data_IF_364365839057
#
_entry.id   IF_364365839057
#
_cell.length_a   1.000
_cell.length_b   1.000
_cell.length_c   1.000
_cell.angle_alpha   90.00
_cell.angle_beta   90.00
_cell.angle_gamma   90.00
#
_symmetry.space_group_name_H-M   'P 1'
#
loop_
_entity.id
_entity.type
_entity.pdbx_description
1 polymer ?
#
# COMPACT_ATOMS: atom_id res chain seq x y z
N UNK A 1 22.31 7.04 31.31
CA UNK A 1 22.40 6.05 30.18
C UNK A 1 21.55 5.11 30.07
N UNK A 2 20.94 5.22 28.68
CA UNK A 2 19.17 4.71 28.64
C UNK A 2 19.54 3.22 27.72
N UNK A 3 19.56 2.38 28.07
CA UNK A 3 19.14 0.77 27.28
C UNK A 3 18.08 0.84 26.40
N UNK A 4 18.93 0.82 25.60
CA UNK A 4 18.15 0.42 24.00
C UNK A 4 17.55 -1.37 24.43
N UNK A 5 16.38 -1.60 24.75
CA UNK A 5 16.13 -2.88 24.40
C UNK A 5 15.61 -2.91 22.70
N UNK A 6 16.45 -4.28 22.55
CA UNK A 6 16.10 -4.91 21.24
C UNK A 6 15.07 -5.51 21.14
N UNK A 7 14.00 -5.30 20.36
CA UNK A 7 13.23 -6.06 20.05
C UNK A 7 13.31 -7.31 19.24
N UNK A 8 13.47 -8.41 20.13
CA UNK A 8 13.89 -9.60 18.90
C UNK A 8 12.45 -10.51 19.24
N UNK A 9 11.49 -10.00 18.24
CA UNK A 9 10.32 -10.78 18.70
C UNK A 9 10.00 -11.72 17.02
N UNK A 10 10.65 -12.91 17.56
CA UNK A 10 10.39 -13.83 16.53
C UNK A 10 9.07 -14.57 16.71
N UNK A 11 7.91 -14.45 15.71
CA UNK A 11 6.86 -15.38 15.80
C UNK A 11 6.87 -16.38 15.80
N UNK A 12 7.00 -17.56 16.56
CA UNK A 12 7.11 -19.23 16.21
C UNK A 12 5.66 -19.69 15.43
N UNK A 13 5.04 -19.19 14.80
CA UNK A 13 4.00 -20.39 14.36
C UNK A 13 4.18 -21.61 14.17
N UNK A 14 3.89 -22.44 15.48
CA UNK A 14 3.44 -23.65 15.32
C UNK A 14 2.00 -24.06 15.02
N UNK A 15 2.27 -25.12 14.02
CA UNK A 15 0.97 -25.63 13.75
C UNK A 15 -0.16 -25.21 12.68
N UNK A 16 -0.34 -25.69 10.83
CA UNK A 16 -1.01 -25.42 10.38
C UNK A 16 -0.91 -24.17 9.04
N UNK A 17 -1.12 -25.07 8.05
CA UNK A 17 -1.26 -24.54 6.56
C UNK A 17 -2.35 -23.16 6.42
N UNK A 18 -2.46 -22.24 7.69
CA UNK A 18 -3.75 -20.80 7.35
C UNK A 18 -2.96 -20.43 6.76
N UNK A 19 -3.87 -19.58 5.57
CA UNK A 19 -3.94 -18.49 4.88
C UNK A 19 -3.62 -17.47 5.50
N UNK A 20 -2.49 -16.48 4.88
CA UNK A 20 -2.04 -15.26 5.70
C UNK A 20 -2.98 -14.21 4.52
N UNK A 21 -3.53 -13.10 4.71
CA UNK A 21 -4.43 -11.95 4.14
C UNK A 21 -3.22 -10.47 4.80
N UNK A 22 -2.62 -10.51 4.10
CA UNK A 22 -1.54 -8.92 4.87
C UNK A 22 -2.74 -7.81 3.77
N UNK A 23 -3.66 -7.13 5.08
CA UNK A 23 -3.61 -5.58 4.80
C UNK A 23 -3.00 -3.70 5.08
N UNK A 24 -2.63 -3.58 3.65
CA UNK A 24 -1.48 -2.28 4.36
C UNK A 24 -2.50 -1.17 3.47
N UNK A 25 -3.32 -0.30 4.23
CA UNK A 25 -4.31 0.95 4.00
C UNK A 25 -2.81 2.20 4.71
N UNK A 26 -3.06 3.00 3.80
CA UNK A 26 -2.19 4.20 4.70
C UNK A 26 -0.92 4.19 4.97
N UNK A 27 -0.55 3.22 4.11
CA UNK A 27 1.22 2.45 4.64
C UNK A 27 2.35 2.75 3.47
N UNK A 28 2.03 1.96 2.48
CA UNK A 28 3.56 1.92 2.14
C UNK A 28 3.85 3.04 0.88
N UNK A 29 2.60 3.90 0.59
CA UNK A 29 3.51 5.01 0.04
C UNK A 29 4.66 6.42 0.96
N UNK A 30 4.10 5.88 2.02
CA UNK A 30 4.84 6.93 3.10
C UNK A 30 6.61 6.19 3.03
N UNK A 31 6.61 5.37 2.82
CA UNK A 31 8.22 4.40 2.83
C UNK A 31 8.89 4.32 1.57
N UNK A 32 9.96 4.10 1.74
CA UNK A 32 11.20 4.31 0.82
C UNK A 32 10.32 2.87 -0.52
N UNK A 33 10.91 3.20 -1.87
CA UNK A 33 10.45 1.61 -2.66
C UNK A 33 11.51 1.11 -2.45
N UNK A 34 12.74 1.04 -2.39
CA UNK A 34 13.91 -0.78 -2.13
C UNK A 34 13.03 -0.91 -0.82
N UNK A 35 13.02 -0.81 0.23
CA UNK A 35 12.38 -1.08 1.49
C UNK A 35 10.95 -1.74 1.66
N UNK A 36 10.24 -1.22 0.85
CA UNK A 36 8.84 -1.69 -0.13
C UNK A 36 9.14 -3.12 -0.19
N UNK A 37 9.92 -2.90 -1.86
CA UNK A 37 10.09 -3.97 -2.48
C UNK A 37 10.96 -5.28 -2.00
N UNK A 38 11.41 -4.74 -0.46
CA UNK A 38 12.35 -6.20 -0.30
C UNK A 38 11.39 -6.80 0.87
N UNK A 39 10.54 -5.60 1.68
CA UNK A 39 9.71 -6.48 2.52
C UNK A 39 8.36 -7.06 2.24
N UNK A 40 7.86 -6.91 0.57
CA UNK A 40 7.24 -7.73 -0.31
C UNK A 40 7.51 -9.25 -0.66
N UNK A 41 8.82 -8.69 -1.00
CA UNK A 41 9.36 -10.29 -1.48
C UNK A 41 10.06 -10.94 0.12
N UNK A 42 10.21 -10.52 0.98
CA UNK A 42 10.38 -11.19 1.97
C UNK A 42 8.93 -12.02 2.91
N UNK A 43 8.13 -10.90 2.65
CA UNK A 43 6.48 -11.85 2.82
C UNK A 43 6.36 -12.91 2.01
N UNK A 44 6.44 -12.94 0.59
CA UNK A 44 6.60 -13.99 -0.50
C UNK A 44 7.19 -14.80 -0.01
N UNK A 45 8.45 -14.97 0.82
CA UNK A 45 9.06 -15.99 0.94
C UNK A 45 8.68 -16.69 2.07
N UNK A 46 8.42 -16.05 3.01
CA UNK A 46 8.30 -16.27 4.08
C UNK A 46 6.54 -16.77 4.82
N UNK A 47 5.95 -16.21 3.83
CA UNK A 47 4.15 -16.54 3.66
C UNK A 47 3.88 -16.96 2.60
N UNK A 48 4.64 -18.00 2.01
CA UNK A 48 3.88 -19.04 0.48
C UNK A 48 2.31 -19.14 0.66
N UNK A 49 1.47 -18.40 -0.30
CA UNK A 49 -0.02 -18.29 -0.46
C UNK A 49 -0.45 -17.38 0.19
N UNK A 50 0.25 -16.54 0.35
CA UNK A 50 -0.37 -15.55 1.43
C UNK A 50 -1.01 -14.22 0.15
N UNK A 51 -1.70 -13.39 0.46
CA UNK A 51 -2.34 -12.91 -0.35
C UNK A 51 -2.03 -11.16 0.98
N UNK A 52 -2.21 -10.47 -0.28
CA UNK A 52 -1.60 -9.07 0.30
C UNK A 52 -2.66 -7.61 -0.63
N UNK A 53 -3.13 -6.92 0.20
CA UNK A 53 -3.99 -6.29 -0.08
C UNK A 53 -3.60 -5.19 0.33
N UNK A 54 -3.02 -3.39 -0.55
CA UNK A 54 -2.55 -2.42 -0.38
C UNK A 54 -3.41 -1.20 -1.05
N UNK A 55 -3.59 -0.15 -0.45
CA UNK A 55 -3.56 1.00 -1.25
C UNK A 55 -2.45 1.62 -1.67
N UNK A 56 -2.25 2.13 -2.85
CA UNK A 56 -1.35 2.71 -3.52
C UNK A 56 -1.48 4.11 -4.29
N UNK A 57 -0.74 5.05 -4.63
CA UNK A 57 -0.81 5.88 -5.19
C UNK A 57 -0.55 5.86 -6.83
N UNK A 58 -0.30 6.81 -7.63
CA UNK A 58 0.30 6.74 -9.25
C UNK A 58 1.41 7.01 -8.98
N UNK A 59 2.66 6.27 -9.19
CA UNK A 59 3.72 6.52 -9.11
C UNK A 59 4.36 8.71 -9.42
N UNK A 60 3.47 9.07 -10.40
CA UNK A 60 3.85 10.21 -10.78
C UNK A 60 3.52 11.41 -9.82
N UNK A 61 2.97 10.84 -8.62
CA UNK A 61 2.70 11.47 -7.14
C UNK A 61 3.94 11.59 -6.66
N UNK A 62 4.97 10.49 -7.01
CA UNK A 62 6.52 9.91 -5.64
C UNK A 62 7.33 11.31 -6.53
N UNK A 63 6.76 12.08 -7.38
CA UNK A 63 7.83 13.13 -8.43
C UNK A 63 8.13 13.88 -8.51
N UNK A 64 9.37 14.95 -8.44
CA UNK A 64 9.20 16.37 -8.50
C UNK A 64 8.17 17.07 -8.41
N UNK A 65 7.62 17.86 -9.28
CA UNK A 65 6.23 19.22 -8.73
C UNK A 65 5.63 18.44 -8.40
N UNK A 66 4.44 17.03 -9.08
CA UNK A 66 3.72 16.42 -8.03
C UNK A 66 4.05 16.10 -6.26
N UNK A 67 5.06 15.99 -6.19
CA UNK A 67 5.32 15.26 -4.74
C UNK A 67 5.60 16.93 -4.02
N UNK A 68 5.97 17.74 -4.45
CA UNK A 68 5.91 19.21 -3.80
C UNK A 68 4.26 19.43 -3.47
N UNK A 69 3.55 19.23 -4.85
CA UNK A 69 2.06 19.85 -4.62
C UNK A 69 1.18 18.47 -3.07
N UNK A 70 1.96 17.19 -3.01
CA UNK A 70 1.46 16.24 -2.12
C UNK A 70 2.22 16.57 -1.32
N UNK A 71 3.44 17.00 -0.38
CA UNK A 71 3.95 17.67 0.40
C UNK A 71 3.11 19.21 0.97
N UNK A 72 3.27 19.89 0.53
CA UNK A 72 2.06 21.62 0.68
C UNK A 72 0.76 20.57 1.41
N UNK A 73 0.13 19.59 0.51
CA UNK A 73 -1.44 19.18 0.97
C UNK A 73 -1.19 18.56 2.29
N UNK A 74 -0.27 17.78 2.40
CA UNK A 74 -0.32 16.61 3.90
C UNK A 74 0.16 17.70 4.95
N UNK A 75 1.23 18.60 4.45
CA UNK A 75 1.58 19.77 5.68
C UNK A 75 -0.13 20.60 6.09
N UNK A 76 -0.52 21.16 4.87
CA UNK A 76 -1.14 22.13 5.17
C UNK A 76 -2.47 21.80 5.79
N UNK A 77 -2.93 20.71 4.84
CA UNK A 77 -4.28 20.14 5.19
C UNK A 77 -4.67 19.05 6.25
N UNK A 78 -3.21 18.00 6.71
CA UNK A 78 -3.60 16.95 7.68
C UNK A 78 -2.60 17.57 8.68
N UNK A 79 -1.62 18.65 8.49
CA UNK A 79 -1.26 18.72 9.95
C UNK A 79 -0.16 17.75 10.25
N UNK A 80 0.34 17.19 8.87
CA UNK A 80 1.53 16.20 8.82
C UNK A 80 2.85 16.93 8.56
N UNK A 81 4.16 16.18 9.83
CA UNK A 81 5.32 17.21 9.97
C UNK A 81 5.78 17.48 8.81
N UNK A 82 7.15 18.63 8.69
CA UNK A 82 7.89 18.65 7.06
C UNK A 82 8.75 17.78 6.89
N UNK A 83 8.37 17.29 5.57
CA UNK A 83 8.87 16.00 4.59
C UNK A 83 8.06 15.20 4.89
N UNK A 84 6.79 15.13 5.28
CA UNK A 84 5.85 14.04 5.09
C UNK A 84 5.16 14.25 3.05
N UNK A 85 5.60 13.41 2.20
CA UNK A 85 5.03 13.16 1.46
C UNK A 85 5.08 11.49 0.92
N UNK A 86 4.76 11.60 -0.38
CA UNK A 86 4.61 10.11 -1.01
C UNK A 86 6.00 9.90 -1.40
N UNK A 87 6.45 8.54 -1.00
CA UNK A 87 8.14 8.23 -1.59
C UNK A 87 7.34 6.73 -2.75
N UNK A 88 6.41 5.93 -2.29
CA UNK A 88 6.51 4.99 -3.37
C UNK A 88 5.16 4.84 -3.65
N UNK A 89 4.95 4.21 -4.66
CA UNK A 89 3.55 4.35 -5.55
C UNK A 89 3.76 3.60 -6.97
N UNK A 90 2.87 2.99 -7.72
CA UNK A 90 2.98 2.23 -8.56
C UNK A 90 2.52 2.53 -9.82
N UNK A 91 3.00 2.56 -11.22
CA UNK A 91 2.41 3.13 -12.25
C UNK A 91 0.78 2.29 -12.84
N UNK A 92 0.86 0.84 -12.87
CA UNK A 92 -0.21 0.23 -13.19
C UNK A 92 -0.55 -0.86 -12.34
N UNK A 93 -1.92 -1.43 -12.31
CA UNK A 93 -1.87 -2.41 -11.36
C UNK A 93 -1.39 -3.98 -11.21
N UNK A 94 -0.87 -4.33 -12.30
CA UNK A 94 0.19 -5.42 -12.58
C UNK A 94 1.82 -5.03 -12.06
N UNK A 95 1.92 -4.06 -11.52
CA UNK A 95 3.67 -4.12 -11.82
C UNK A 95 4.02 -4.94 -10.84
N UNK A 96 3.84 -5.34 -9.60
CA UNK A 96 4.03 -5.88 -9.26
C UNK A 96 4.83 -7.15 -9.06
N UNK A 97 3.99 -7.70 -10.39
CA UNK A 97 4.44 -9.20 -11.19
C UNK A 97 5.63 -9.06 -12.02
N UNK A 98 6.36 -8.34 -12.22
CA UNK A 98 7.74 -7.93 -12.28
C UNK A 98 7.96 -8.24 -11.33
N UNK A 99 8.13 -7.61 -10.21
CA UNK A 99 9.99 -8.12 -9.29
C UNK A 99 9.51 -9.58 -9.23
N UNK A 100 8.90 -10.16 -9.20
CA UNK A 100 9.14 -11.70 -9.00
C UNK A 100 8.01 -12.54 -9.92
N UNK A 101 8.41 -13.78 -10.32
CA UNK A 101 7.38 -14.18 -11.45
C UNK A 101 6.55 -15.26 -10.47
N UNK A 102 7.00 -14.94 -8.65
CA UNK A 102 5.40 -15.64 -8.08
C UNK A 102 4.86 -14.76 -6.95
N UNK A 103 4.47 -13.71 -8.01
CA UNK A 103 3.63 -12.67 -7.84
C UNK A 103 2.61 -12.73 -8.71
N UNK A 104 1.40 -13.04 -7.80
CA UNK A 104 0.42 -13.11 -8.86
C UNK A 104 -0.60 -11.95 -8.68
N UNK A 105 -1.39 -10.87 -9.95
CA UNK A 105 -2.25 -9.97 -9.45
C UNK A 105 -3.84 -10.45 -9.55
N UNK A 106 -4.79 -10.24 -8.59
CA UNK A 106 -5.80 -11.34 -8.18
C UNK A 106 -7.00 -10.29 -8.84
N UNK A 107 -6.69 -8.32 -8.42
CA UNK A 107 -7.36 -7.77 -8.69
C UNK A 107 -7.22 -6.27 -8.23
N UNK A 108 -7.99 -5.21 -8.21
CA UNK A 108 -7.94 -4.00 -8.04
C UNK A 108 -9.51 -3.34 -7.52
N UNK A 109 -9.52 -2.76 -6.61
CA UNK A 109 -10.73 -1.40 -6.56
C UNK A 109 -10.51 -0.65 -6.73
N UNK A 110 -11.37 0.53 -6.77
CA UNK A 110 -11.32 1.96 -7.06
C UNK A 110 -12.30 2.55 -6.36
N UNK A 111 -12.70 3.10 -5.42
CA UNK A 111 -13.11 3.55 -4.11
C UNK A 111 -14.73 4.23 -4.80
N UNK A 112 -14.96 4.01 -5.73
CA UNK A 112 -15.84 4.60 -6.48
C UNK A 112 -16.65 3.38 -7.31
N UNK A 113 -16.57 2.43 -7.07
CA UNK A 113 -17.18 1.17 -8.07
C UNK A 113 -18.45 0.67 -7.23
N UNK A 114 -18.94 1.20 -6.19
CA UNK A 114 -19.99 1.01 -5.46
C UNK A 114 -20.96 2.16 -5.69
N UNK A 115 -21.84 2.33 -6.13
CA UNK A 115 -23.26 3.60 -6.43
C UNK A 115 -23.94 3.49 -4.76
N UNK A 116 -23.29 3.95 -3.68
CA UNK A 116 -23.71 3.94 -2.15
C UNK A 116 -24.72 5.10 -2.22
N UNK A 117 -26.45 4.69 -2.56
CA UNK A 117 -27.21 5.87 -2.47
C UNK A 117 -27.70 6.91 -1.27
N UNK A 118 -26.31 6.68 -0.34
CA UNK A 118 -27.37 7.13 0.78
C UNK A 118 -26.34 8.40 1.05
N UNK A 119 -25.39 8.79 0.29
CA UNK A 119 -24.63 9.75 0.24
C UNK A 119 -24.44 10.91 -0.78
N UNK A 120 -25.82 11.75 -0.41
CA UNK A 120 -25.84 12.39 -1.13
C UNK A 120 -25.10 14.27 -0.60
N UNK A 121 -24.64 14.04 0.36
CA UNK A 121 -23.82 15.35 0.66
C UNK A 121 -22.44 15.33 1.02
N UNK A 122 -22.22 14.31 1.11
CA UNK A 122 -20.31 14.05 0.56
C UNK A 122 -20.34 14.03 -0.80
N UNK A 123 -21.20 14.30 -2.04
CA UNK A 123 -21.12 14.57 -2.81
C UNK A 123 -20.32 15.99 -3.22
N UNK A 124 -20.68 16.69 -2.57
CA UNK A 124 -20.00 17.97 -2.53
C UNK A 124 -18.26 17.81 -2.20
N UNK A 125 -18.02 16.82 -1.40
CA UNK A 125 -16.37 16.53 -1.39
C UNK A 125 -16.01 15.67 -2.22
N UNK A 126 -16.94 15.55 -3.32
CA UNK A 126 -16.19 14.99 -4.28
C UNK A 126 -15.13 15.94 -5.61
N UNK A 127 -15.37 17.14 -4.74
CA UNK A 127 -14.32 17.81 -5.65
C UNK A 127 -13.11 18.57 -5.05
N UNK A 128 -13.06 17.67 -4.10
CA UNK A 128 -11.02 17.16 -3.77
C UNK A 128 -10.83 16.35 -4.85
N UNK A 129 -10.87 16.00 -6.27
CA UNK A 129 -10.94 15.65 -7.51
C UNK A 129 -9.71 15.22 -7.71
N UNK A 130 -8.95 15.73 -7.35
CA UNK A 130 -6.80 15.58 -6.58
C UNK A 130 -6.94 13.90 -6.04
N UNK A 131 -7.70 13.85 -5.59
CA UNK A 131 -7.14 12.54 -4.32
C UNK A 131 -8.27 11.51 -5.47
N UNK A 132 -9.23 11.70 -6.48
CA UNK A 132 -10.27 10.86 -6.92
C UNK A 132 -9.49 9.83 -7.69
N UNK A 133 -8.34 10.68 -8.68
CA UNK A 133 -7.97 9.80 -9.45
C UNK A 133 -6.31 9.15 -9.72
N UNK A 134 -6.20 8.76 -8.07
CA UNK A 134 -4.75 8.86 -7.98
C UNK A 134 -4.67 7.91 -6.69
N UNK A 135 -5.39 7.00 -5.70
CA UNK A 135 -5.16 6.46 -5.09
C UNK A 135 -6.67 4.94 -5.86
N UNK A 136 -5.98 3.93 -5.22
CA UNK A 136 -6.59 3.04 -5.71
C UNK A 136 -6.02 1.48 -4.89
N UNK A 137 -7.03 0.72 -4.88
CA UNK A 137 -7.08 -0.54 -3.84
C UNK A 137 -6.28 -1.99 -5.02
N UNK A 138 -4.91 -2.57 -4.61
CA UNK A 138 -4.48 -3.48 -5.41
C UNK A 138 -4.45 -4.88 -4.54
N UNK A 139 -4.57 -6.47 -5.42
CA UNK A 139 -4.66 -7.56 -4.40
C UNK A 139 -3.36 -8.39 -5.52
N UNK A 140 -2.77 -8.99 -4.54
CA UNK A 140 -2.29 -9.90 -5.11
C UNK A 140 -2.21 -11.00 -4.28
N UNK A 141 -1.77 -12.47 -5.16
CA UNK A 141 -1.26 -13.33 -3.95
C UNK A 141 0.47 -13.49 -4.61
N UNK A 142 1.19 -13.78 -3.13
CA UNK A 142 2.61 -13.93 -3.02
C UNK A 142 2.83 -15.40 -2.74
N UNK A 143 3.41 -16.18 -3.55
CA UNK A 143 4.24 -17.55 -3.60
C UNK A 143 2.83 -18.45 -4.41
N UNK A 144 3.49 -19.79 -4.45
CA UNK A 144 2.45 -20.91 -5.20
C UNK A 144 1.37 -21.34 -3.83
N UNK A 145 0.29 -21.29 -3.92
CA UNK A 145 -0.52 -22.44 -2.86
C UNK A 145 0.06 -23.90 -2.58
N UNK A 146 0.47 -24.18 -1.32
CA UNK A 146 0.92 -24.98 -1.04
C UNK A 146 0.35 -26.10 -1.40
N UNK A 147 0.71 -27.43 -2.46
CA UNK A 147 0.26 -28.82 -2.69
C UNK A 147 -0.42 -29.39 -2.12
#
# INVERSE_FOLDING_TARGET
MVTFGVWHGYAVFSGGKRPFLFLAEGLFMYLQPAPVRELILKMRETFTGAELVFETVNERYTRSMMRRLVEFKLQKQLGLGAGASYYFGIQHSKELENWHPGIKFLGEWVYFDEPEPKIGWIRWFRSFEMFRKTQWTVHYRLGQLPS
#
